data_IF_967987219500
#
_entry.id   IF_967987219500
#
_cell.length_a   1.000
_cell.length_b   1.000
_cell.length_c   1.000
_cell.angle_alpha   90.00
_cell.angle_beta   90.00
_cell.angle_gamma   90.00
#
_symmetry.space_group_name_H-M   'P 1'
#
loop_
_entity.id
_entity.type
_entity.pdbx_description
1 polymer ?
#
# COMPACT_ATOMS: atom_id res chain seq x y z
N UNK A 1 44.47 55.70 31.52
CA UNK A 1 43.16 54.64 31.62
C UNK A 1 43.00 54.45 29.65
N UNK A 2 43.87 53.74 29.12
CA UNK A 2 43.76 53.54 27.72
C UNK A 2 44.97 51.98 27.66
N UNK A 3 44.23 50.85 27.70
CA UNK A 3 44.39 49.53 27.56
C UNK A 3 43.88 48.31 28.21
N UNK A 4 42.98 47.86 27.69
CA UNK A 4 42.01 46.84 28.06
C UNK A 4 41.05 46.30 26.76
N UNK A 5 40.80 46.64 25.58
CA UNK A 5 40.24 46.09 24.89
C UNK A 5 40.61 45.52 23.25
N UNK A 6 41.45 44.61 23.30
CA UNK A 6 41.70 44.08 21.75
C UNK A 6 41.52 42.70 22.19
N UNK A 7 41.72 42.02 22.89
CA UNK A 7 41.45 40.77 23.12
C UNK A 7 40.56 40.04 23.30
N UNK A 8 39.30 40.10 22.51
CA UNK A 8 38.35 39.54 22.57
C UNK A 8 37.41 39.02 21.07
N UNK A 9 38.24 39.59 19.64
CA UNK A 9 37.99 39.46 18.93
C UNK A 9 38.76 38.08 17.95
N UNK A 10 39.69 37.52 19.13
CA UNK A 10 40.43 36.70 18.21
C UNK A 10 39.79 35.26 17.80
N UNK A 11 38.74 34.80 19.13
CA UNK A 11 38.32 33.73 19.72
C UNK A 11 36.73 32.50 18.85
N UNK A 12 36.29 33.92 18.20
CA UNK A 12 35.28 33.51 17.56
C UNK A 12 34.97 32.89 16.20
N UNK A 13 36.43 33.30 15.92
CA UNK A 13 36.92 32.78 13.85
C UNK A 13 37.30 30.87 14.02
N UNK A 14 37.93 30.90 15.33
CA UNK A 14 38.42 29.09 15.22
C UNK A 14 37.00 28.31 15.25
N UNK A 15 35.45 28.70 15.55
CA UNK A 15 34.22 27.45 15.80
C UNK A 15 33.91 27.32 14.39
N UNK A 16 33.67 28.06 13.37
CA UNK A 16 33.04 27.89 12.37
C UNK A 16 34.07 27.14 11.10
N UNK A 17 35.08 26.56 11.59
CA UNK A 17 35.45 25.91 10.41
C UNK A 17 35.76 24.37 10.85
N UNK A 18 35.05 23.62 11.74
CA UNK A 18 34.39 22.18 11.94
C UNK A 18 33.31 21.48 11.41
N UNK A 19 32.72 22.14 10.92
CA UNK A 19 31.29 21.56 10.19
C UNK A 19 31.64 20.84 9.14
N UNK A 20 32.30 19.90 9.09
CA UNK A 20 32.63 18.84 7.85
C UNK A 20 31.26 18.57 7.38
N UNK A 21 30.33 18.80 6.55
CA UNK A 21 29.29 18.05 6.01
C UNK A 21 30.26 16.53 6.28
N UNK A 22 29.22 15.64 6.73
CA UNK A 22 29.56 14.01 6.65
C UNK A 22 28.87 14.24 5.36
N UNK A 23 30.29 13.58 4.17
CA UNK A 23 29.75 13.08 2.64
C UNK A 23 28.88 12.20 3.48
N UNK A 24 27.38 11.74 3.13
CA UNK A 24 26.83 10.63 2.96
C UNK A 24 27.52 9.68 1.88
N UNK A 25 28.05 8.43 3.11
CA UNK A 25 28.75 7.09 2.22
C UNK A 25 28.02 6.86 0.76
N UNK A 26 28.32 7.08 -0.23
CA UNK A 26 27.79 6.20 -1.33
C UNK A 26 26.99 4.79 -1.40
N UNK A 27 25.54 4.49 -1.18
CA UNK A 27 25.07 3.23 -0.74
C UNK A 27 25.81 2.46 -1.53
N UNK A 28 26.47 1.26 -0.98
CA UNK A 28 26.94 0.21 -2.15
C UNK A 28 26.24 -0.13 -3.00
N UNK A 29 26.61 -0.83 -3.90
CA UNK A 29 26.18 -1.07 -5.33
C UNK A 29 24.57 -2.73 -4.75
N UNK A 30 23.84 -2.57 -5.47
CA UNK A 30 23.15 -4.29 -4.99
C UNK A 30 23.87 -5.18 -4.78
N UNK A 31 23.81 -5.59 -3.70
CA UNK A 31 24.50 -7.14 -3.81
C UNK A 31 24.59 -8.31 -5.15
N UNK A 32 26.26 -8.16 -5.94
CA UNK A 32 26.00 -8.91 -7.22
C UNK A 32 25.55 -10.50 -7.22
N UNK A 33 25.39 -10.86 -5.81
CA UNK A 33 24.55 -12.51 -5.71
C UNK A 33 23.13 -11.99 -5.95
N UNK A 34 22.33 -11.00 -5.79
CA UNK A 34 20.58 -10.98 -5.89
C UNK A 34 20.68 -12.08 -7.15
N UNK A 35 19.93 -12.76 -7.26
CA UNK A 35 18.90 -13.17 -8.24
C UNK A 35 18.37 -12.02 -9.04
N UNK A 36 17.95 -12.63 -10.27
CA UNK A 36 16.79 -12.04 -11.23
C UNK A 36 15.80 -12.69 -10.97
N UNK A 37 15.03 -11.19 -11.28
CA UNK A 37 13.28 -11.40 -11.04
C UNK A 37 12.66 -12.75 -11.86
N UNK A 38 12.33 -13.62 -11.38
CA UNK A 38 11.43 -14.73 -12.37
C UNK A 38 10.34 -13.91 -13.55
N UNK A 39 10.64 -14.47 -14.47
CA UNK A 39 9.57 -13.97 -15.95
C UNK A 39 7.91 -14.85 -15.34
N UNK A 40 8.22 -15.50 -14.87
CA UNK A 40 6.78 -16.24 -14.50
C UNK A 40 6.66 -16.61 -13.52
N UNK A 41 5.57 -17.25 -12.91
CA UNK A 41 5.33 -17.61 -11.59
C UNK A 41 5.63 -19.11 -12.12
N UNK A 42 6.10 -19.82 -10.79
CA UNK A 42 6.75 -20.50 -10.43
C UNK A 42 5.76 -21.65 -9.40
N UNK A 43 4.68 -21.11 -9.69
CA UNK A 43 3.44 -21.79 -8.11
C UNK A 43 2.71 -22.66 -8.75
N UNK A 44 2.29 -23.22 -8.12
CA UNK A 44 1.59 -24.83 -8.62
C UNK A 44 0.26 -24.88 -7.76
N UNK A 45 -0.36 -23.63 -6.95
CA UNK A 45 -1.54 -23.80 -5.93
C UNK A 45 -1.89 -22.01 -5.85
N UNK A 46 -3.02 -21.79 -5.66
CA UNK A 46 -3.21 -20.08 -5.02
C UNK A 46 -2.72 -19.45 -4.42
N UNK A 47 -2.45 -18.16 -4.29
CA UNK A 47 -1.94 -17.46 -3.50
C UNK A 47 -2.64 -17.10 -2.42
N UNK A 48 -1.23 -16.63 -1.66
CA UNK A 48 -2.07 -16.56 -0.35
C UNK A 48 -2.80 -15.50 -0.34
N UNK A 49 -2.73 -14.19 -1.14
CA UNK A 49 -3.76 -13.35 -1.14
C UNK A 49 -4.74 -13.68 -2.12
N UNK A 50 -5.83 -13.73 -1.53
CA UNK A 50 -7.06 -13.97 -2.55
C UNK A 50 -7.11 -12.74 -3.94
N UNK A 51 -6.95 -11.46 -3.87
CA UNK A 51 -7.11 -10.24 -4.32
C UNK A 51 -6.44 -10.99 -5.52
N UNK A 52 -5.05 -11.27 -5.60
CA UNK A 52 -4.13 -11.34 -6.97
C UNK A 52 -5.05 -12.60 -7.72
N UNK A 53 -5.60 -13.53 -6.51
CA UNK A 53 -6.31 -14.91 -7.57
C UNK A 53 -7.20 -14.20 -8.10
N UNK A 54 -8.21 -13.50 -7.78
CA UNK A 54 -9.34 -12.68 -8.22
C UNK A 54 -8.70 -11.88 -9.81
N UNK A 55 -7.62 -11.04 -9.46
CA UNK A 55 -7.36 -10.21 -10.91
C UNK A 55 -6.91 -11.30 -11.39
N UNK A 56 -6.46 -12.39 -11.52
CA UNK A 56 -5.55 -13.50 -12.50
C UNK A 56 -6.69 -14.11 -13.07
N UNK A 57 -8.07 -13.95 -12.63
CA UNK A 57 -9.17 -14.80 -13.31
C UNK A 57 -9.60 -12.86 -13.92
N UNK A 58 -9.34 -11.77 -14.09
CA UNK A 58 -9.75 -10.95 -14.31
C UNK A 58 -11.31 -10.16 -13.50
N UNK A 59 -11.07 -11.03 -12.40
CA UNK A 59 -12.40 -10.55 -11.55
C UNK A 59 -12.18 -8.94 -10.64
N UNK A 60 -13.20 -8.68 -10.66
CA UNK A 60 -13.08 -7.56 -9.88
C UNK A 60 -12.96 -7.76 -8.46
N UNK A 61 -12.66 -7.13 -7.55
CA UNK A 61 -12.26 -7.30 -5.92
C UNK A 61 -13.30 -5.63 -5.38
N UNK A 62 -14.09 -6.74 -4.31
CA UNK A 62 -14.82 -5.80 -3.08
C UNK A 62 -14.15 -5.93 -1.86
N UNK A 63 -13.96 -4.64 -1.37
CA UNK A 63 -13.57 -4.71 -0.10
C UNK A 63 -14.43 -4.39 1.34
N UNK A 64 -14.14 -4.99 2.35
CA UNK A 64 -14.85 -4.27 3.46
C UNK A 64 -14.13 -3.49 4.18
N UNK A 65 -13.96 -2.54 5.04
CA UNK A 65 -13.46 -1.40 5.66
C UNK A 65 -13.83 -1.50 6.85
N UNK A 66 -12.57 -1.14 7.83
CA UNK A 66 -12.39 -1.10 9.81
C UNK A 66 -11.59 -0.02 9.84
N UNK A 67 -11.82 0.05 11.60
CA UNK A 67 -11.02 1.33 11.43
C UNK A 67 -11.02 0.88 13.05
N UNK A 68 -9.52 0.04 12.57
CA UNK A 68 -9.34 -0.57 13.99
C UNK A 68 -9.83 -1.81 14.65
N UNK A 69 -9.40 -2.04 15.91
CA UNK A 69 -10.28 -3.46 16.37
C UNK A 69 -9.04 -4.52 16.43
N UNK A 70 -9.25 -5.20 17.82
CA UNK A 70 -7.96 -6.47 17.52
C UNK A 70 -8.79 -7.42 17.82
N UNK A 71 -8.54 -8.79 18.57
CA UNK A 71 -8.58 -10.04 18.04
C UNK A 71 -9.88 -10.67 17.92
N UNK A 72 -11.03 -9.62 18.94
CA UNK A 72 -12.58 -10.53 18.89
C UNK A 72 -13.29 -9.64 17.20
N UNK A 73 -12.50 -8.63 16.89
CA UNK A 73 -13.13 -8.33 15.55
C UNK A 73 -12.43 -9.08 14.17
N UNK A 74 -11.19 -9.50 14.45
CA UNK A 74 -10.39 -10.15 13.57
C UNK A 74 -11.08 -11.52 13.46
N UNK A 75 -11.55 -11.86 14.93
CA UNK A 75 -12.45 -13.05 14.75
C UNK A 75 -14.11 -12.93 13.81
N UNK A 76 -14.54 -11.91 14.25
CA UNK A 76 -15.75 -11.44 13.59
C UNK A 76 -15.77 -10.91 11.55
N UNK A 77 -14.49 -10.60 11.55
CA UNK A 77 -14.34 -9.83 9.72
C UNK A 77 -13.87 -11.22 9.16
N UNK A 78 -13.73 -12.33 10.02
CA UNK A 78 -12.87 -14.00 9.22
C UNK A 78 -14.40 -14.33 8.37
N UNK A 79 -15.55 -13.40 8.69
CA UNK A 79 -16.89 -14.14 8.17
C UNK A 79 -17.18 -13.29 6.89
N UNK A 80 -16.88 -12.41 6.70
CA UNK A 80 -16.64 -11.60 5.23
C UNK A 80 -17.15 -11.85 4.23
N UNK A 81 -18.04 -11.51 3.57
CA UNK A 81 -18.01 -11.80 2.25
C UNK A 81 -16.73 -10.99 1.02
N UNK A 82 -16.60 -9.93 1.77
CA UNK A 82 -15.17 -9.31 1.12
C UNK A 82 -14.41 -9.88 0.51
N UNK A 83 -13.54 -9.65 -0.80
CA UNK A 83 -12.19 -9.94 -0.96
C UNK A 83 -11.23 -9.92 -0.29
N UNK A 84 -11.07 -8.76 0.66
CA UNK A 84 -10.18 -8.13 1.32
C UNK A 84 -10.74 -7.41 2.32
N UNK A 85 -9.92 -7.21 3.23
CA UNK A 85 -10.27 -5.69 3.92
C UNK A 85 -9.19 -4.87 3.93
N UNK A 86 -9.81 -3.51 4.34
CA UNK A 86 -9.18 -2.22 4.70
C UNK A 86 -8.68 -2.52 5.87
N UNK A 87 -7.77 -2.47 6.57
CA UNK A 87 -7.76 -2.18 8.34
C UNK A 87 -6.95 -0.63 7.88
N UNK A 88 -7.51 0.43 8.48
CA UNK A 88 -7.76 1.56 8.36
C UNK A 88 -6.91 2.10 9.91
N UNK A 89 -5.65 2.50 9.87
CA UNK A 89 -5.23 3.00 10.90
C UNK A 89 -4.52 4.93 10.40
N UNK A 90 -4.80 5.06 9.01
CA UNK A 90 -4.61 6.53 8.74
C UNK A 90 -5.28 8.06 9.60
N UNK A 91 -6.84 7.55 9.68
CA UNK A 91 -7.17 8.13 10.22
C UNK A 91 -7.84 7.69 12.18
N UNK A 92 -7.24 6.56 12.25
CA UNK A 92 -7.67 5.99 13.06
C UNK A 92 -6.56 5.83 13.99
N UNK A 93 -6.43 4.99 15.49
CA UNK A 93 -5.19 4.94 16.28
C UNK A 93 -4.12 4.15 15.29
N UNK A 94 -3.10 4.11 15.83
CA UNK A 94 -1.91 3.69 14.89
C UNK A 94 -1.20 2.85 16.20
N UNK A 95 -1.95 1.51 15.98
CA UNK A 95 -1.84 0.09 17.21
C UNK A 95 -1.45 -1.09 16.30
N UNK A 96 0.13 -1.24 16.05
CA UNK A 96 0.88 -2.22 15.76
C UNK A 96 0.13 -3.86 16.42
N UNK A 97 0.02 -3.82 17.64
CA UNK A 97 0.03 -4.81 18.49
C UNK A 97 -1.59 -4.98 18.52
N UNK A 98 -2.79 -4.14 18.33
CA UNK A 98 -3.73 -4.29 17.81
C UNK A 98 -4.14 -4.93 16.56
N UNK A 99 -3.30 -4.13 15.46
CA UNK A 99 -3.56 -5.05 14.13
C UNK A 99 -3.13 -6.61 14.46
N UNK A 100 -1.70 -6.72 15.06
CA UNK A 100 -1.48 -8.11 15.08
C UNK A 100 -2.12 -9.77 16.11
N UNK A 101 -3.16 -8.68 17.28
CA UNK A 101 -4.54 -9.18 17.51
C UNK A 101 -5.69 -9.60 16.39
N UNK A 102 -5.73 -9.20 15.47
CA UNK A 102 -6.69 -8.83 14.52
C UNK A 102 -6.21 -9.62 13.96
N UNK A 103 -4.60 -9.81 12.82
CA UNK A 103 -4.75 -10.63 12.31
C UNK A 103 -4.60 -12.59 12.90
N UNK A 104 -4.42 -12.53 14.18
CA UNK A 104 -4.68 -13.48 14.71
C UNK A 104 -6.07 -13.97 15.05
N UNK A 105 -6.89 -13.26 15.08
CA UNK A 105 -8.71 -13.35 14.97
C UNK A 105 -8.89 -14.28 13.86
N UNK A 106 -8.37 -13.62 12.99
CA UNK A 106 -8.58 -13.96 11.51
C UNK A 106 -8.25 -15.18 11.37
N UNK A 107 -6.94 -15.87 11.72
CA UNK A 107 -6.17 -17.22 11.74
C UNK A 107 -6.92 -18.14 12.13
N UNK A 108 -7.58 -17.89 13.81
CA UNK A 108 -8.19 -18.71 14.71
C UNK A 108 -9.57 -19.17 14.58
N UNK A 109 -10.16 -17.87 13.55
CA UNK A 109 -11.42 -18.67 13.13
C UNK A 109 -11.75 -19.75 12.42
N UNK A 110 -10.67 -19.83 11.17
CA UNK A 110 -10.14 -20.61 10.41
C UNK A 110 -9.89 -20.10 8.93
N UNK A 111 -10.14 -21.37 8.15
CA UNK A 111 -9.89 -20.92 6.49
C UNK A 111 -11.56 -19.75 6.35
N UNK A 112 -10.97 -19.20 5.10
CA UNK A 112 -11.88 -19.02 4.28
C UNK A 112 -12.57 -19.94 3.22
N UNK A 113 -14.10 -19.69 2.72
CA UNK A 113 -14.83 -20.30 2.53
C UNK A 113 -14.25 -20.64 0.73
N UNK A 114 -13.35 -20.24 0.35
CA UNK A 114 -12.16 -20.54 -0.66
C UNK A 114 -10.83 -21.29 -0.47
N UNK A 115 -10.53 -21.29 0.55
CA UNK A 115 -9.77 -22.16 1.38
C UNK A 115 -8.15 -21.62 1.20
N UNK A 116 -8.56 -20.12 1.42
CA UNK A 116 -7.32 -19.08 2.08
C UNK A 116 -7.30 -19.14 3.54
N UNK A 117 -6.04 -18.87 4.30
CA UNK A 117 -5.83 -19.20 5.44
C UNK A 117 -6.61 -18.19 5.99
N UNK A 118 -6.77 -16.89 5.41
CA UNK A 118 -7.59 -15.77 5.98
C UNK A 118 -8.10 -15.31 4.72
N UNK A 119 -9.08 -14.15 5.11
CA UNK A 119 -9.30 -13.18 4.13
C UNK A 119 -7.59 -11.93 4.20
N UNK A 120 -7.56 -11.37 2.55
CA UNK A 120 -6.38 -10.29 2.57
C UNK A 120 -6.57 -9.23 3.66
N UNK A 121 -5.27 -8.17 3.87
CA UNK A 121 -5.52 -7.42 4.21
C UNK A 121 -4.41 -6.86 4.18
N UNK A 122 -5.67 -5.13 3.76
CA UNK A 122 -4.56 -4.12 2.90
C UNK A 122 -4.70 -2.92 4.14
N UNK A 123 -3.48 -2.40 4.68
CA UNK A 123 -3.82 -1.27 5.55
C UNK A 123 -3.34 0.14 4.97
N UNK A 124 -3.99 0.91 5.48
CA UNK A 124 -3.63 2.47 5.52
C UNK A 124 -2.73 2.73 6.75
N UNK A 125 -2.28 4.07 6.46
CA UNK A 125 -1.13 3.98 7.61
C UNK A 125 -0.95 5.33 7.50
N UNK A 126 -0.89 6.67 8.84
CA UNK A 126 -0.78 7.79 8.86
C UNK A 126 0.31 8.45 8.58
N UNK A 127 0.71 7.90 7.27
CA UNK A 127 2.34 8.37 6.50
C UNK A 127 1.42 9.09 5.44
N UNK A 128 2.12 10.18 5.12
CA UNK A 128 1.98 11.02 3.92
C UNK A 128 2.99 10.68 3.26
N UNK A 129 2.51 10.37 1.94
CA UNK A 129 3.19 9.90 0.81
C UNK A 129 4.51 10.86 0.17
N UNK A 130 5.43 11.60 0.75
CA UNK A 130 6.42 12.08 0.58
C UNK A 130 7.94 11.45 0.58
N UNK A 131 8.48 11.78 0.10
CA UNK A 131 9.85 11.10 -0.04
C UNK A 131 10.29 11.06 1.27
N UNK A 132 10.77 12.22 1.45
CA UNK A 132 11.16 12.55 3.52
C UNK A 132 10.28 11.26 4.43
N UNK A 133 9.33 11.86 4.52
CA UNK A 133 8.71 11.06 5.41
C UNK A 133 8.50 9.61 5.24
N UNK A 134 8.65 8.86 3.76
CA UNK A 134 8.65 7.54 3.93
C UNK A 134 10.61 6.98 4.20
N UNK A 135 11.24 7.90 4.28
CA UNK A 135 12.75 7.74 4.82
C UNK A 135 12.63 7.52 6.14
N UNK A 136 11.83 8.67 6.90
CA UNK A 136 11.88 8.70 8.19
C UNK A 136 11.34 7.68 8.97
N UNK A 137 10.29 7.42 8.21
CA UNK A 137 8.90 6.14 9.11
C UNK A 137 8.99 4.87 7.89
N UNK A 138 9.85 4.45 7.37
CA UNK A 138 9.89 3.39 6.73
C UNK A 138 9.50 1.82 7.79
N UNK A 139 10.01 2.13 8.93
CA UNK A 139 9.37 1.20 10.11
C UNK A 139 8.04 1.46 9.95
N UNK A 140 7.49 2.44 9.93
CA UNK A 140 5.94 1.95 9.46
C UNK A 140 5.97 0.86 8.71
N UNK A 141 5.98 0.99 7.79
CA UNK A 141 5.99 -0.32 6.87
C UNK A 141 6.30 -1.68 7.35
N UNK A 142 7.38 -1.81 7.69
CA UNK A 142 7.78 -3.03 8.91
C UNK A 142 7.28 -3.35 9.24
N UNK A 143 6.84 -2.74 10.31
CA UNK A 143 5.94 -3.33 11.45
C UNK A 143 4.65 -3.36 10.96
N UNK A 144 4.22 -3.18 10.16
CA UNK A 144 2.82 -3.43 8.82
C UNK A 144 3.02 -4.74 8.55
N UNK A 145 4.08 -4.94 7.90
CA UNK A 145 4.23 -6.13 6.96
C UNK A 145 4.67 -7.17 8.17
N UNK A 146 5.07 -7.16 9.45
CA UNK A 146 5.45 -7.75 10.68
C UNK A 146 4.04 -8.59 11.01
N UNK A 147 2.88 -7.69 10.97
CA UNK A 147 1.44 -8.50 11.03
C UNK A 147 1.18 -9.56 10.82
N UNK A 148 1.61 -10.06 9.42
CA UNK A 148 1.22 -10.49 8.75
C UNK A 148 0.14 -10.37 7.69
N UNK A 149 0.04 -9.10 6.93
CA UNK A 149 -0.96 -8.53 6.24
C UNK A 149 -0.28 -8.42 4.87
N UNK A 150 -1.17 -8.34 3.78
CA UNK A 150 -0.82 -8.68 2.67
C UNK A 150 -0.96 -7.41 1.23
N UNK A 151 -0.83 -6.08 2.33
CA UNK A 151 -0.56 -5.37 1.42
C UNK A 151 -0.70 -3.52 2.64
N UNK A 152 -0.25 -2.47 1.46
CA UNK A 152 -0.54 -1.40 2.25
C UNK A 152 -1.00 -0.94 0.99
N UNK A 153 -1.97 0.40 1.37
CA UNK A 153 -2.51 1.85 0.50
C UNK A 153 -1.52 2.66 1.01
N UNK A 154 -0.57 3.38 0.31
CA UNK A 154 0.09 4.42 0.45
C UNK A 154 -1.36 6.30 0.46
N UNK A 155 -1.08 6.90 1.44
CA UNK A 155 -2.65 7.76 1.42
C UNK A 155 -1.00 9.05 1.10
N UNK A 156 -1.50 9.94 0.17
CA UNK A 156 -1.20 11.01 -0.12
C UNK A 156 -0.16 10.75 -0.51
N UNK A 157 -0.16 9.81 -1.69
CA UNK A 157 1.34 9.70 -2.55
C UNK A 157 1.70 10.43 -3.85
N UNK A 158 2.35 11.37 -2.71
CA UNK A 158 2.86 12.71 -3.60
C UNK A 158 4.01 12.72 -4.47
N UNK A 159 4.52 11.69 -4.95
CA UNK A 159 5.87 11.55 -5.87
C UNK A 159 6.39 10.01 -5.86
N UNK A 160 6.54 9.98 -7.26
CA UNK A 160 7.31 8.20 -7.84
C UNK A 160 8.23 7.70 -6.70
N UNK A 161 9.14 8.72 -6.25
CA UNK A 161 10.59 8.35 -4.93
C UNK A 161 9.78 8.00 -3.86
N UNK A 162 8.20 8.33 -3.56
CA UNK A 162 7.85 8.32 -2.00
C UNK A 162 7.08 6.58 -2.14
N UNK A 163 6.79 6.32 -3.59
CA UNK A 163 6.18 4.89 -4.29
C UNK A 163 7.71 3.86 -4.03
N UNK A 164 8.31 4.34 -4.71
CA UNK A 164 9.57 3.96 -4.17
C UNK A 164 10.27 2.84 -3.33
N UNK A 165 10.33 4.34 -2.65
CA UNK A 165 10.70 4.11 -0.82
C UNK A 165 9.74 3.34 -0.35
N UNK A 166 8.42 3.56 -0.70
CA UNK A 166 7.62 2.23 0.64
C UNK A 166 7.87 0.69 -0.07
N UNK A 167 8.37 0.29 -1.58
CA UNK A 167 8.64 -0.74 -1.73
C UNK A 167 9.80 -1.33 -1.50
N UNK A 168 11.11 -0.31 -1.51
CA UNK A 168 12.06 -0.91 -0.58
C UNK A 168 11.83 -1.37 1.20
N UNK A 169 11.18 0.03 1.52
CA UNK A 169 11.25 -0.92 2.93
C UNK A 169 10.67 -2.04 3.17
N UNK A 170 9.63 -2.05 1.74
CA UNK A 170 8.90 -3.34 1.88
C UNK A 170 9.44 -4.70 1.63
N UNK A 171 10.97 -4.14 1.67
CA UNK A 171 11.56 -5.55 0.57
C UNK A 171 12.63 -6.58 1.39
N UNK A 172 13.26 -7.97 1.72
CA UNK A 172 14.31 -8.54 1.63
C UNK A 172 15.27 -7.95 1.08
N UNK A 173 16.58 -7.57 1.69
CA UNK A 173 17.69 -7.25 1.24
C UNK A 173 17.99 -7.72 0.01
N UNK A 174 17.80 -9.88 -0.02
CA UNK A 174 18.78 -10.63 -0.85
C UNK A 174 16.82 -10.62 -2.07
N UNK A 175 15.94 -9.89 -2.23
CA UNK A 175 15.09 -9.90 -2.86
C UNK A 175 15.91 -9.83 -4.11
N UNK A 176 15.43 -10.59 -5.86
CA UNK A 176 15.71 -10.12 -6.71
C UNK A 176 15.64 -8.88 -7.21
N UNK A 177 16.41 -8.82 -8.31
CA UNK A 177 17.04 -7.24 -8.51
C UNK A 177 15.39 -6.66 -9.40
N UNK A 178 15.80 -5.57 -9.34
CA UNK A 178 14.65 -4.73 -10.21
C UNK A 178 15.19 -3.62 -10.40
N UNK A 179 14.90 -2.97 -12.11
CA UNK A 179 15.50 -1.73 -12.64
C UNK A 179 14.54 -1.08 -11.73
N UNK A 180 15.26 -0.08 -11.22
CA UNK A 180 14.15 1.58 -10.93
C UNK A 180 14.24 1.18 -9.47
N UNK A 181 14.80 0.33 -8.60
CA UNK A 181 14.38 0.19 -7.33
C UNK A 181 16.05 -0.08 -6.91
N UNK A 182 15.81 0.16 -5.43
CA UNK A 182 17.29 -0.33 -4.98
C UNK A 182 17.14 -1.27 -4.08
N UNK A 183 18.09 -1.79 -3.37
CA UNK A 183 18.60 -2.87 -2.39
C UNK A 183 16.95 -2.98 -1.45
N UNK A 184 16.35 -3.90 -1.10
CA UNK A 184 15.05 -3.72 -0.05
C UNK A 184 16.24 -3.99 0.98
N UNK A 185 15.44 -3.16 2.39
CA UNK A 185 15.73 -2.68 3.41
C UNK A 185 14.80 -3.74 5.06
N UNK A 186 13.90 -4.48 4.52
CA UNK A 186 13.55 -4.66 5.69
C UNK A 186 14.19 -6.12 6.22
N UNK A 187 14.43 -5.72 7.70
CA UNK A 187 15.37 -6.56 8.17
C UNK A 187 14.88 -7.86 8.96
N UNK A 188 15.77 -8.37 9.28
CA UNK A 188 15.41 -9.90 9.88
C UNK A 188 14.48 -10.24 10.79
N UNK A 189 13.88 -10.77 11.80
CA UNK A 189 12.92 -10.90 12.76
C UNK A 189 11.69 -11.03 12.79
N UNK A 190 10.43 -10.59 11.48
CA UNK A 190 9.58 -10.80 11.27
C UNK A 190 8.96 -11.68 10.97
N UNK A 191 9.25 -12.57 10.17
CA UNK A 191 8.99 -13.43 9.06
C UNK A 191 8.26 -14.72 10.15
N UNK A 192 8.68 -14.87 11.12
CA UNK A 192 8.06 -15.94 11.90
C UNK A 192 7.03 -16.46 12.31
N UNK A 193 6.12 -14.62 12.44
CA UNK A 193 5.07 -14.70 12.90
C UNK A 193 3.98 -14.10 12.28
N UNK A 194 4.54 -13.46 10.25
CA UNK A 194 3.84 -13.57 9.72
C UNK A 194 3.67 -14.55 8.84
N UNK A 195 4.47 -15.31 8.71
CA UNK A 195 4.72 -16.72 7.64
C UNK A 195 3.20 -17.63 8.41
N UNK A 196 3.52 -17.74 10.08
CA UNK A 196 2.42 -18.09 11.11
C UNK A 196 0.83 -17.83 10.50
N UNK A 197 1.17 -16.46 9.74
CA UNK A 197 -0.44 -15.91 10.09
C UNK A 197 -0.64 -16.44 8.13
N UNK A 198 -0.06 -16.26 7.45
CA UNK A 198 0.30 -16.63 6.08
C UNK A 198 -0.09 -18.30 5.97
N UNK A 199 -0.06 -18.93 7.11
CA UNK A 199 0.17 -20.72 6.88
C UNK A 199 1.35 -21.12 6.08
N UNK A 200 2.21 -20.73 5.81
CA UNK A 200 3.84 -21.05 5.00
C UNK A 200 4.79 -21.12 5.84
N UNK A 201 6.24 -21.89 5.78
CA UNK A 201 7.38 -21.89 6.40
C UNK A 201 7.94 -20.60 6.61
N UNK A 202 8.85 -20.23 7.38
CA UNK A 202 9.21 -18.72 7.24
C UNK A 202 10.09 -18.93 5.81
N UNK A 203 11.08 -19.54 5.99
CA UNK A 203 11.83 -19.31 4.35
C UNK A 203 11.02 -19.07 2.63
N UNK A 204 9.58 -20.29 3.30
CA UNK A 204 8.40 -19.85 1.95
C UNK A 204 7.76 -18.31 1.74
N UNK A 205 7.93 -17.80 3.54
CA UNK A 205 7.12 -16.32 3.59
C UNK A 205 8.56 -15.92 3.10
N UNK A 206 9.75 -15.34 3.36
CA UNK A 206 10.78 -14.69 2.26
C UNK A 206 10.87 -14.76 1.54
N UNK A 207 10.52 -15.88 0.54
CA UNK A 207 10.66 -16.13 -0.63
C UNK A 207 9.70 -15.05 -1.95
N UNK A 208 8.32 -15.68 -1.13
CA UNK A 208 7.02 -14.56 -1.44
C UNK A 208 6.73 -13.39 -1.07
N UNK A 209 6.89 -12.85 0.23
CA UNK A 209 6.67 -11.52 0.46
C UNK A 209 7.24 -10.73 0.17
N UNK A 210 7.08 -10.77 -1.40
CA UNK A 210 7.50 -9.31 -2.18
C UNK A 210 6.54 -9.03 -3.19
N UNK A 211 6.61 -7.89 -3.73
CA UNK A 211 5.65 -7.10 -4.26
C UNK A 211 4.60 -7.95 -5.69
N UNK A 212 3.56 -8.48 -5.37
CA UNK A 212 2.99 -8.42 -6.94
C UNK A 212 2.14 -7.47 -7.76
N UNK A 213 2.59 -7.19 -9.14
CA UNK A 213 2.55 -8.49 -10.27
C UNK A 213 4.25 -7.94 -10.43
N UNK A 214 5.13 -7.47 -9.78
CA UNK A 214 6.44 -7.24 -10.30
C UNK A 214 7.67 -8.52 -10.29
N UNK A 215 7.35 -9.08 -8.56
CA UNK A 215 7.53 -10.77 -8.50
C UNK A 215 6.13 -11.61 -9.04
N UNK A 216 6.35 -12.26 -10.23
CA UNK A 216 5.25 -13.29 -10.13
C UNK A 216 4.75 -14.33 -9.08
N UNK A 217 5.28 -14.52 -8.29
CA UNK A 217 4.99 -14.95 -6.93
C UNK A 217 4.80 -14.08 -5.82
N UNK A 218 4.65 -12.81 -6.05
CA UNK A 218 4.39 -11.94 -4.90
C UNK A 218 3.74 -12.40 -4.37
N UNK A 219 3.23 -11.50 -3.03
CA UNK A 219 1.73 -11.99 -1.95
C UNK A 219 1.31 -10.43 -1.20
N UNK A 220 2.57 -9.70 -1.82
CA UNK A 220 1.90 -8.07 -1.29
C UNK A 220 1.32 -7.65 -2.51
N UNK A 221 0.44 -6.72 -2.40
CA UNK A 221 -0.25 -5.76 -3.18
C UNK A 221 0.01 -4.02 -2.70
N UNK A 222 0.65 -3.80 -3.15
CA UNK A 222 0.99 -2.14 -3.17
C UNK A 222 -0.11 -0.98 -3.90
N UNK A 223 -0.47 0.04 -3.23
CA UNK A 223 -1.27 0.86 -4.05
C UNK A 223 -0.97 1.91 -3.50
N UNK A 224 -1.66 2.98 -4.35
CA UNK A 224 -1.27 4.97 -4.19
C UNK A 224 -2.64 4.92 -4.40
N UNK A 225 -2.70 5.88 -3.07
CA UNK A 225 -4.23 6.48 -2.75
C UNK A 225 -3.23 8.32 -3.47
N UNK A 226 -4.03 8.19 -4.79
CA UNK A 226 -4.36 10.11 -5.66
C UNK A 226 -4.90 10.97 -4.62
N UNK A 227 -4.67 11.92 -4.13
CA UNK A 227 -5.87 12.71 -2.94
C UNK A 227 -5.49 13.74 -2.90
N UNK A 228 -4.49 14.66 -3.47
CA UNK A 228 -4.03 15.71 -3.10
C UNK A 228 -3.11 16.51 -4.82
N UNK A 229 -2.97 17.45 -5.38
CA UNK A 229 -2.83 18.08 -6.54
C UNK A 229 -1.05 17.86 -6.97
N UNK A 230 -0.54 17.62 -6.05
CA UNK A 230 1.06 16.85 -5.71
C UNK A 230 1.09 15.90 -6.58
N UNK A 231 -0.03 14.80 -5.71
CA UNK A 231 -0.24 13.60 -6.00
C UNK A 231 -1.10 13.40 -7.41
N UNK A 232 -1.54 14.05 -7.96
CA UNK A 232 -2.43 14.54 -9.40
C UNK A 232 -1.32 14.74 -10.00
N UNK A 233 -0.21 15.52 -9.64
CA UNK A 233 0.66 15.81 -10.73
C UNK A 233 1.50 14.45 -11.16
N UNK A 234 1.67 14.13 -10.19
CA UNK A 234 2.84 12.93 -10.29
C UNK A 234 2.38 11.37 -10.99
N UNK A 235 0.95 11.31 -11.26
CA UNK A 235 0.24 10.39 -11.15
C UNK A 235 0.74 8.97 -11.84
N UNK A 236 0.65 10.16 -13.29
CA UNK A 236 1.41 8.82 -14.65
C UNK A 236 2.82 8.67 -14.28
N UNK A 237 3.63 9.09 -13.56
CA UNK A 237 5.02 8.58 -13.48
C UNK A 237 4.61 7.45 -12.05
N UNK A 238 4.08 7.86 -10.73
CA UNK A 238 3.92 7.03 -9.75
C UNK A 238 3.34 5.62 -9.65
N UNK A 239 2.56 6.06 -10.67
CA UNK A 239 1.74 4.30 -11.49
C UNK A 239 2.72 3.54 -11.76
N UNK A 240 3.75 3.64 -12.17
CA UNK A 240 4.56 2.56 -13.13
C UNK A 240 6.22 2.70 -12.07
N UNK A 241 6.11 2.98 -10.87
CA UNK A 241 6.86 2.24 -9.85
C UNK A 241 6.84 0.99 -9.75
N UNK A 242 8.03 -0.07 -10.60
CA UNK A 242 7.60 -1.23 -9.94
C UNK A 242 6.92 -1.94 -8.57
N UNK A 243 6.69 -2.22 -8.29
CA UNK A 243 5.56 -3.21 -7.23
C UNK A 243 4.00 -2.67 -7.06
N UNK A 244 3.84 -1.74 -7.74
CA UNK A 244 2.70 -0.99 -7.39
C UNK A 244 1.80 -1.68 -8.47
N UNK A 245 0.70 -2.07 -7.67
CA UNK A 245 -1.00 -2.82 -7.87
C UNK A 245 -1.70 -2.35 -8.46
N UNK A 246 -1.96 -1.06 -7.92
CA UNK A 246 -3.10 -0.99 -8.17
C UNK A 246 -2.88 1.04 -7.44
N UNK A 247 -4.53 1.99 -7.66
CA UNK A 247 -4.13 3.30 -7.45
C UNK A 247 -6.00 3.44 -7.26
N UNK A 248 -5.82 3.97 -6.39
CA UNK A 248 -6.86 5.06 -6.04
C UNK A 248 -6.89 6.15 -6.42
N UNK A 249 -8.46 6.72 -6.35
CA UNK A 249 -8.58 8.30 -6.75
C UNK A 249 -9.41 8.23 -5.02
N UNK A 250 -9.00 9.15 -4.47
CA UNK A 250 -9.34 9.69 -2.73
C UNK A 250 -10.12 10.83 -3.08
N UNK A 251 -11.59 10.86 -3.30
CA UNK A 251 -12.03 11.79 -3.51
C UNK A 251 -11.96 12.70 -2.07
N UNK A 252 -12.16 12.43 -0.88
CA UNK A 252 -12.39 13.29 0.22
C UNK A 252 -11.23 14.03 0.09
N UNK A 253 -10.23 13.85 0.61
CA UNK A 253 -9.12 14.58 0.79
C UNK A 253 -9.05 15.51 -0.19
N UNK A 254 -8.99 14.72 -1.45
CA UNK A 254 -8.98 15.78 -3.09
C UNK A 254 -9.52 16.81 -3.06
N UNK A 255 -11.06 16.79 -2.51
CA UNK A 255 -12.16 17.67 -2.16
C UNK A 255 -11.85 18.68 -1.35
N UNK A 256 -11.46 18.17 -0.38
CA UNK A 256 -10.66 19.57 0.68
C UNK A 256 -9.29 20.15 0.16
N UNK A 257 -8.70 20.00 -0.80
CA UNK A 257 -7.49 20.45 -1.39
C UNK A 257 -7.98 21.54 -2.82
N UNK A 258 -8.90 21.17 -3.50
CA UNK A 258 -9.63 21.65 -4.83
C UNK A 258 -10.91 22.43 -4.44
N UNK A 259 -11.41 22.20 -3.47
CA UNK A 259 -12.79 22.58 -3.33
C UNK A 259 -12.21 24.34 -2.10
N UNK A 260 -11.47 23.71 -1.12
CA UNK A 260 -11.13 24.97 0.21
C UNK A 260 -12.07 25.16 0.77
N UNK A 261 -12.97 24.01 1.21
CA UNK A 261 -14.12 24.40 2.22
C UNK A 261 -14.55 23.29 2.70
N UNK A 262 -14.16 23.24 4.19
CA UNK A 262 -14.90 21.89 5.25
C UNK A 262 -16.86 21.95 4.40
N UNK A 263 -16.82 20.58 4.21
CA UNK A 263 -18.28 20.70 3.97
C UNK A 263 -18.70 20.26 2.30
N UNK A 264 -18.07 21.02 1.52
CA UNK A 264 -18.55 21.35 0.13
C UNK A 264 -18.21 19.85 -0.77
N UNK A 265 -17.79 19.00 -0.13
CA UNK A 265 -17.66 17.30 -0.43
C UNK A 265 -18.64 16.73 0.18
N UNK A 266 -19.41 16.59 -0.32
CA UNK A 266 -20.51 15.33 0.31
C UNK A 266 -20.26 14.10 -0.38
N UNK A 267 -19.78 12.93 -0.13
CA UNK A 267 -19.69 11.62 -0.24
C UNK A 267 -20.13 11.31 -1.82
N UNK A 268 -19.01 11.35 -2.95
CA UNK A 268 -19.54 10.42 -4.21
C UNK A 268 -18.61 11.38 -5.28
N UNK A 269 -18.72 12.31 -4.72
CA UNK A 269 -17.37 13.42 -5.26
C UNK A 269 -17.14 13.95 -7.16
N UNK A 270 -17.96 13.46 -7.76
CA UNK A 270 -17.82 13.44 -9.32
C UNK A 270 -18.91 14.77 -9.99
N UNK A 271 -19.27 15.08 -9.14
CA UNK A 271 -20.47 16.30 -8.80
C UNK A 271 -19.73 17.55 -9.65
N UNK A 272 -18.49 17.78 -9.14
CA UNK A 272 -17.67 19.10 -9.77
C UNK A 272 -16.94 18.75 -11.16
N UNK A 273 -16.60 18.88 -12.08
CA UNK A 273 -15.78 19.04 -13.50
C UNK A 273 -14.13 19.09 -12.96
N UNK A 274 -14.02 19.84 -12.26
CA UNK A 274 -12.38 19.52 -11.51
C UNK A 274 -12.28 17.97 -11.25
N UNK A 275 -13.10 17.66 -9.99
CA UNK A 275 -13.41 16.61 -9.70
C UNK A 275 -12.99 15.05 -10.51
N UNK A 276 -14.36 15.02 -11.61
CA UNK A 276 -13.97 13.92 -12.12
C UNK A 276 -13.40 14.13 -13.21
N UNK A 277 -12.73 15.46 -13.72
CA UNK A 277 -11.60 15.57 -14.40
C UNK A 277 -10.44 14.45 -13.70
N UNK A 278 -10.29 15.17 -12.34
CA UNK A 278 -8.65 14.34 -11.76
C UNK A 278 -9.11 12.76 -11.71
N UNK A 279 -10.32 12.27 -11.50
CA UNK A 279 -10.73 10.65 -11.56
C UNK A 279 -10.23 10.53 -12.80
N UNK A 280 -11.00 10.96 -13.57
CA UNK A 280 -10.60 10.15 -14.89
C UNK A 280 -8.78 10.47 -15.72
N UNK A 281 -8.00 11.34 -15.10
CA UNK A 281 -6.70 11.36 -15.13
C UNK A 281 -6.25 10.34 -14.20
N UNK A 282 -6.58 9.55 -12.82
CA UNK A 282 -6.05 8.41 -12.32
C UNK A 282 -6.68 7.07 -13.26
N UNK A 283 -7.28 7.13 -13.33
CA UNK A 283 -8.52 5.83 -14.29
C UNK A 283 -7.29 6.07 -15.19
N UNK A 284 -6.96 6.94 -15.98
CA UNK A 284 -6.18 6.81 -17.69
C UNK A 284 -4.60 6.21 -17.18
N UNK A 285 -4.36 7.15 -16.36
CA UNK A 285 -3.48 6.63 -15.97
C UNK A 285 -2.62 5.34 -15.28
N UNK A 286 -3.67 4.46 -14.60
CA UNK A 286 -4.00 3.24 -14.41
C UNK A 286 -3.94 2.30 -14.98
N UNK A 287 -4.73 2.93 -16.16
CA UNK A 287 -4.89 1.97 -17.43
C UNK A 287 -3.97 1.59 -18.38
N UNK A 288 -2.82 2.80 -18.50
CA UNK A 288 -1.94 2.98 -19.00
C UNK A 288 -0.38 2.26 -18.33
N UNK A 289 -0.38 1.94 -17.24
CA UNK A 289 0.32 1.30 -16.41
C UNK A 289 -0.08 0.05 -16.63
N UNK A 290 -1.21 -0.67 -16.73
CA UNK A 290 -1.47 -1.80 -16.60
C UNK A 290 -1.84 -2.42 -14.81
N UNK A 291 -2.15 -1.61 -13.99
CA UNK A 291 -1.90 -1.68 -13.01
C UNK A 291 -4.05 -1.55 -12.69
N UNK A 292 -4.06 -1.90 -11.34
CA UNK A 292 -6.01 -1.94 -10.98
C UNK A 292 -6.11 -0.62 -10.29
N UNK A 293 -7.33 -0.04 -10.93
CA UNK A 293 -8.26 1.19 -9.90
C UNK A 293 -8.91 1.08 -8.78
N UNK A 294 -8.73 1.63 -7.99
CA UNK A 294 -9.70 1.60 -7.00
C UNK A 294 -10.60 2.69 -7.04
N UNK A 295 -11.91 2.71 -7.29
CA UNK A 295 -12.83 3.85 -6.80
C UNK A 295 -14.36 3.25 -6.14
N UNK A 296 -14.57 3.85 -5.34
CA UNK A 296 -16.29 3.77 -4.51
C UNK A 296 -17.10 3.42 -5.49
N UNK A 297 -17.75 2.38 -4.98
CA UNK A 297 -18.88 2.48 -5.49
C UNK A 297 -20.26 1.74 -4.91
N UNK A 298 -21.28 2.10 -5.47
CA UNK A 298 -22.61 1.64 -5.15
C UNK A 298 -24.00 0.72 -5.75
N UNK A 299 -24.89 0.74 -5.39
CA UNK A 299 -25.56 -0.22 -6.16
C UNK A 299 -25.99 0.07 -7.67
N UNK A 300 -26.04 1.56 -7.70
CA UNK A 300 -26.54 2.56 -9.20
C UNK A 300 -25.24 2.61 -9.70
N UNK A 301 -23.86 2.33 -9.51
CA UNK A 301 -22.74 2.92 -10.53
C UNK A 301 -22.27 1.76 -10.37
N UNK A 302 -22.29 0.92 -9.85
CA UNK A 302 -20.92 0.07 -9.79
C UNK A 302 -21.05 -1.05 -10.99
N UNK A 303 -21.50 -1.21 -12.05
CA UNK A 303 -21.77 -1.61 -13.33
C UNK A 303 -21.19 -0.93 -14.10
N UNK A 304 -21.71 0.39 -14.29
CA UNK A 304 -21.14 1.57 -15.11
C UNK A 304 -19.38 1.60 -14.88
N UNK A 305 -18.89 1.30 -13.80
CA UNK A 305 -17.81 1.25 -13.22
C UNK A 305 -16.88 0.62 -13.35
N UNK A 306 -17.76 -0.72 -13.21
CA UNK A 306 -16.83 -2.02 -13.87
C UNK A 306 -16.80 -1.69 -15.45
N UNK A 307 -17.93 -1.16 -16.17
CA UNK A 307 -17.42 -1.32 -17.41
C UNK A 307 -16.56 0.07 -17.66
N UNK A 308 -16.33 1.21 -17.28
CA UNK A 308 -15.24 1.37 -17.39
C UNK A 308 -13.83 0.91 -16.89
N UNK A 309 -13.51 -0.06 -16.18
CA UNK A 309 -12.81 -0.46 -15.62
C UNK A 309 -12.26 -0.53 -14.52
N UNK A 310 -12.81 -0.32 -13.45
CA UNK A 310 -12.68 0.29 -11.84
C UNK A 310 -12.85 -1.42 -11.82
N UNK A 311 -11.63 -1.99 -11.13
CA UNK A 311 -11.61 -3.24 -10.15
C UNK A 311 -11.31 -3.57 -9.23
N UNK A 312 -11.42 -2.69 -8.25
CA UNK A 312 -11.42 -2.52 -6.80
C UNK A 312 -12.61 -1.68 -6.16
N UNK A 313 -13.19 -2.38 -5.42
CA UNK A 313 -14.90 -1.50 -5.11
C UNK A 313 -14.97 -1.48 -3.46
N UNK A 314 -15.86 -0.69 -3.23
CA UNK A 314 -15.63 -0.59 -1.59
C UNK A 314 -16.98 -1.47 -1.48
N UNK A 315 -17.34 -1.86 -0.41
CA UNK A 315 -18.64 -2.58 0.04
C UNK A 315 -19.06 -3.90 -0.03
N UNK A 316 -18.03 -4.81 0.18
CA UNK A 316 -17.71 -6.26 0.14
C UNK A 316 -18.72 -6.72 0.61
N UNK A 317 -19.14 -6.38 1.60
CA UNK A 317 -20.46 -6.86 2.69
C UNK A 317 -21.64 -6.76 1.69
N UNK A 318 -21.81 -5.05 0.69
CA UNK A 318 -23.05 -4.29 0.59
C UNK A 318 -23.77 -5.42 -0.65
N UNK A 319 -25.01 -4.82 -1.31
CA UNK A 319 -25.68 -5.27 -2.25
C UNK A 319 -24.94 -4.75 -3.46
N UNK A 320 -24.23 -3.89 -3.65
CA UNK A 320 -23.16 -3.58 -4.56
C UNK A 320 -22.17 -4.31 -4.98
N UNK A 321 -21.56 -4.79 -4.13
CA UNK A 321 -20.75 -6.11 -4.41
C UNK A 321 -21.71 -7.46 -5.30
N UNK A 322 -22.81 -7.34 -4.62
CA UNK A 322 -23.39 -8.97 -5.35
C UNK A 322 -23.96 -8.55 -6.62
N UNK A 323 -24.51 -7.01 -6.82
CA UNK A 323 -24.39 -6.85 -8.32
C UNK A 323 -23.56 -6.94 -9.15
N UNK A 324 -22.54 -6.61 -8.40
CA UNK A 324 -20.90 -6.38 -10.13
C UNK A 324 -20.28 -7.72 -9.91
N UNK A 325 -20.68 -9.14 -8.67
CA UNK A 325 -20.16 -10.35 -9.06
C UNK A 325 -21.02 -10.99 -9.75
N UNK A 326 -22.44 -10.59 -10.02
CA UNK A 326 -23.01 -11.21 -10.49
C UNK A 326 -22.97 -10.64 -12.38
N UNK A 327 -22.71 -9.46 -12.39
CA UNK A 327 -22.70 -8.64 -14.07
C UNK A 327 -21.22 -9.50 -14.10
N UNK A 328 -20.48 -9.66 -13.61
CA UNK A 328 -19.02 -10.46 -14.03
C UNK A 328 -19.56 -12.08 -13.82
N UNK A 329 -20.45 -12.50 -13.87
CA UNK A 329 -20.56 -13.69 -13.71
C UNK A 329 -19.77 -14.64 -12.52
N UNK A 330 -19.05 -14.17 -11.79
CA UNK A 330 -18.29 -14.72 -10.60
C UNK A 330 -18.70 -15.98 -10.12
N UNK A 331 -18.19 -17.26 -10.00
CA UNK A 331 -18.51 -18.16 -9.78
C UNK A 331 -17.81 -18.71 -8.21
N UNK A 332 -16.57 -17.91 -8.35
CA UNK A 332 -16.07 -18.15 -6.99
C UNK A 332 -16.26 -17.68 -5.93
N UNK A 333 -16.51 -18.42 -4.64
CA UNK A 333 -17.23 -18.12 -3.26
C UNK A 333 -16.64 -16.74 -2.82
N UNK A 334 -17.26 -16.41 -1.74
CA UNK A 334 -17.13 -15.20 -1.00
C UNK A 334 -17.55 -15.23 0.27
#
# INVERSE_FOLDING_TARGET
MKTKMVLLVGMIAAILAGMSASAQQPVPPPSAMAPEMPKQSTRTGKHVNRVIDMWLKGQPVYYAQISGGGYEEGKKMAATKADYITYEMEHGPLDFKELREFMRGLVDAGPTRTGHKTPAVVVTLPISGTADNLRANAWMIQQTLAAGVHGILLCNAESPEAARLMIEAARYPFAPRVEGLAQGTRGNGSQGYASSVWGVTAQEYMRIADPWPMNPDGEFIFGLKIENPRADANVETSVRVPGIAFAEWGPGDHGFYLMGRPGTYQGGGEAAPEMAAVRRRVLNATKAAGIKFLNACNEKTVIDQLKEGVMICTGGDSPAADIGRKFTNRTDPF
#
